data_IF_003879970007
#
_entry.id   IF_003879970007
#
_cell.length_a   1.000
_cell.length_b   1.000
_cell.length_c   1.000
_cell.angle_alpha   90.00
_cell.angle_beta   90.00
_cell.angle_gamma   90.00
#
_symmetry.space_group_name_H-M   'P 1'
#
loop_
_entity.id
_entity.type
_entity.pdbx_description
1 polymer ?
#
# COMPACT_ATOMS: atom_id res chain seq x y z
N UNK A 1 19.48 -22.35 8.00
CA UNK A 1 18.44 -23.01 8.26
C UNK A 1 17.07 -22.68 7.72
N UNK A 2 16.02 -23.81 7.30
CA UNK A 2 14.65 -23.11 6.80
C UNK A 2 13.94 -22.72 7.64
N UNK A 3 13.14 -21.11 7.47
CA UNK A 3 12.83 -20.67 8.41
C UNK A 3 11.59 -20.07 8.31
N UNK A 4 10.81 -20.57 6.85
CA UNK A 4 10.05 -19.97 6.51
C UNK A 4 8.46 -20.67 6.61
N UNK A 5 7.01 -19.73 6.75
CA UNK A 5 5.91 -21.06 6.82
C UNK A 5 6.14 -22.18 5.95
N UNK A 6 6.50 -21.57 4.71
CA UNK A 6 6.60 -22.42 3.82
C UNK A 6 7.79 -23.79 3.72
N UNK A 7 8.72 -23.45 4.17
CA UNK A 7 9.94 -24.35 4.27
C UNK A 7 9.27 -25.94 5.74
N UNK A 8 8.69 -25.46 6.59
CA UNK A 8 8.15 -26.03 7.57
C UNK A 8 6.69 -26.81 7.42
N UNK A 9 6.16 -26.03 6.02
CA UNK A 9 5.05 -26.76 5.65
C UNK A 9 5.07 -27.66 4.90
N UNK A 10 6.49 -27.49 4.24
CA UNK A 10 7.12 -28.82 3.62
C UNK A 10 7.53 -29.82 3.96
N UNK A 11 8.37 -29.71 4.97
CA UNK A 11 8.48 -30.31 6.07
C UNK A 11 7.60 -31.25 7.17
N UNK A 12 6.32 -30.32 6.97
CA UNK A 12 5.32 -31.15 7.44
C UNK A 12 4.09 -32.38 6.62
N UNK A 13 4.38 -31.55 5.46
CA UNK A 13 3.62 -32.70 4.26
C UNK A 13 4.91 -32.37 2.78
N UNK A 14 5.55 -33.52 2.89
CA UNK A 14 6.59 -33.61 1.79
C UNK A 14 6.01 -33.22 0.69
N UNK A 15 5.19 -33.68 -0.05
CA UNK A 15 4.48 -33.99 -1.14
C UNK A 15 3.90 -32.01 -1.24
N UNK A 16 3.79 -31.13 -0.53
CA UNK A 16 3.51 -29.90 -1.03
C UNK A 16 4.37 -28.85 -1.74
N UNK A 17 5.38 -28.97 -1.29
CA UNK A 17 6.46 -28.78 -2.10
C UNK A 17 6.20 -28.39 -3.59
N UNK A 18 6.25 -29.84 -4.25
CA UNK A 18 5.65 -29.59 -5.77
C UNK A 18 4.36 -29.26 -6.12
N UNK A 19 3.07 -29.28 -5.21
CA UNK A 19 1.98 -28.54 -5.31
C UNK A 19 2.03 -27.25 -5.30
N UNK A 20 2.49 -26.60 -4.36
CA UNK A 20 2.77 -25.15 -4.27
C UNK A 20 3.55 -24.82 -5.24
N UNK A 21 4.82 -25.51 -5.91
CA UNK A 21 5.22 -25.24 -6.96
C UNK A 21 4.60 -24.91 -8.07
N UNK A 22 3.67 -25.99 -8.42
CA UNK A 22 2.69 -26.24 -9.68
C UNK A 22 1.38 -24.84 -9.39
N UNK A 23 0.83 -24.51 -8.30
CA UNK A 23 -0.08 -23.48 -7.89
C UNK A 23 0.87 -22.25 -8.13
N UNK A 24 1.93 -21.71 -8.08
CA UNK A 24 2.81 -20.67 -8.23
C UNK A 24 3.24 -20.56 -9.77
N UNK A 25 3.48 -21.61 -10.41
CA UNK A 25 3.27 -21.41 -11.66
C UNK A 25 2.32 -21.24 -12.82
N UNK A 26 0.85 -21.72 -12.30
CA UNK A 26 -0.29 -21.72 -12.92
C UNK A 26 -0.46 -20.25 -12.58
N UNK A 27 -0.52 -19.12 -11.18
CA UNK A 27 -0.93 -18.13 -10.96
C UNK A 27 0.32 -17.01 -11.98
N UNK A 28 0.75 -17.44 -12.49
CA UNK A 28 1.93 -16.58 -12.57
C UNK A 28 1.53 -16.70 -14.64
N UNK A 29 1.38 -17.19 -15.02
CA UNK A 29 0.65 -17.72 -16.19
C UNK A 29 -0.14 -17.25 -16.13
N UNK A 30 -1.49 -17.17 -14.99
CA UNK A 30 -2.55 -16.39 -15.23
C UNK A 30 -2.49 -14.62 -14.55
N UNK A 31 -1.20 -14.00 -14.54
CA UNK A 31 -0.52 -13.04 -14.62
C UNK A 31 -1.60 -12.96 -13.35
N UNK A 32 -1.74 -13.18 -12.23
CA UNK A 32 -1.68 -12.75 -10.86
C UNK A 32 -0.10 -11.81 -10.75
N UNK A 33 -0.40 -10.74 -9.73
CA UNK A 33 0.55 -10.13 -9.05
C UNK A 33 1.77 -10.82 -7.74
N UNK A 34 2.90 -10.87 -7.92
CA UNK A 34 3.21 -11.32 -7.40
C UNK A 34 3.18 -11.32 -6.10
N UNK A 35 2.64 -9.74 -5.21
CA UNK A 35 2.36 -9.48 -4.19
C UNK A 35 1.11 -10.77 -3.73
N UNK A 36 0.52 -10.86 -4.69
CA UNK A 36 -0.77 -11.71 -4.42
C UNK A 36 -0.27 -13.28 -4.13
N UNK A 37 0.81 -13.80 -5.21
CA UNK A 37 1.03 -15.02 -5.24
C UNK A 37 1.74 -15.19 -3.81
N UNK A 38 2.49 -14.30 -3.43
CA UNK A 38 3.24 -14.82 -2.14
C UNK A 38 2.11 -14.77 -0.70
N UNK A 39 1.27 -13.83 -0.80
CA UNK A 39 0.23 -14.00 0.32
C UNK A 39 -0.22 -15.26 0.27
N UNK A 40 -0.93 -15.84 -0.83
CA UNK A 40 -1.96 -16.90 -1.08
C UNK A 40 -0.86 -18.25 -0.94
N UNK A 41 0.63 -18.40 -1.70
CA UNK A 41 1.03 -19.32 -1.05
C UNK A 41 1.47 -19.09 0.73
N UNK A 42 1.57 -18.36 1.48
CA UNK A 42 2.11 -18.07 2.97
C UNK A 42 0.84 -18.43 3.69
N UNK A 43 -0.40 -17.85 3.25
CA UNK A 43 -2.04 -18.69 3.94
C UNK A 43 -2.05 -20.10 3.67
N UNK A 44 -2.14 -20.34 2.72
CA UNK A 44 -2.08 -22.24 2.24
C UNK A 44 -0.87 -22.93 3.04
N UNK A 45 0.13 -22.45 3.02
CA UNK A 45 1.20 -23.17 3.85
C UNK A 45 1.02 -23.02 5.61
N UNK A 46 0.25 -22.08 5.95
CA UNK A 46 0.06 -22.28 7.78
C UNK A 46 -1.19 -22.93 7.28
N UNK A 47 -2.05 -23.28 6.51
CA UNK A 47 -3.26 -24.40 6.50
C UNK A 47 -3.02 -25.45 6.77
N UNK A 48 -1.87 -25.83 5.48
CA UNK A 48 -0.95 -27.51 5.93
C UNK A 48 -0.52 -27.23 7.12
N UNK A 49 0.38 -26.46 7.58
CA UNK A 49 0.83 -26.55 8.99
C UNK A 49 -0.04 -26.51 10.37
N UNK A 50 -0.86 -26.12 9.79
CA UNK A 50 -2.53 -26.66 10.93
C UNK A 50 -3.01 -27.98 10.90
N UNK A 51 -3.09 -28.14 9.96
CA UNK A 51 -4.40 -29.27 9.48
C UNK A 51 -3.06 -30.49 9.16
N UNK A 52 -1.69 -30.65 8.83
CA UNK A 52 -1.04 -31.90 8.49
C UNK A 52 -1.32 -32.63 7.73
N UNK A 53 -2.15 -31.77 6.43
CA UNK A 53 -2.70 -32.54 5.30
C UNK A 53 -2.18 -31.56 4.18
N UNK A 54 -2.16 -32.14 2.64
CA UNK A 54 -2.28 -31.36 1.94
C UNK A 54 -3.68 -31.06 1.58
N UNK A 55 -3.86 -29.76 0.53
CA UNK A 55 -4.83 -28.90 0.41
C UNK A 55 -6.06 -29.43 -0.31
N UNK A 56 -4.57 -30.78 -1.01
CA UNK A 56 -6.06 -31.43 -2.25
C UNK A 56 -6.72 -32.61 -1.00
N UNK A 57 -6.59 -32.62 -0.33
CA UNK A 57 -7.05 -33.94 0.99
C UNK A 57 -7.62 -33.13 2.07
N UNK A 58 -8.08 -31.48 2.08
CA UNK A 58 -8.80 -31.13 2.75
C UNK A 58 -10.04 -30.96 2.62
N UNK A 59 -11.11 -31.72 3.72
CA UNK A 59 -12.33 -32.32 4.27
C UNK A 59 -13.39 -30.73 4.46
N UNK A 60 -14.25 -30.64 4.05
CA UNK A 60 -15.09 -29.83 5.15
C UNK A 60 -14.50 -29.26 6.14
N UNK A 61 -14.93 -30.79 7.14
CA UNK A 61 -14.58 -30.27 8.53
C UNK A 61 -13.45 -29.66 8.83
N UNK A 62 -12.16 -30.09 7.83
CA UNK A 62 -10.59 -29.26 8.33
C UNK A 62 -10.63 -28.07 7.74
N UNK A 63 -11.56 -27.66 6.82
CA UNK A 63 -11.91 -26.12 6.52
C UNK A 63 -12.56 -25.63 7.29
N UNK A 64 -13.63 -25.89 8.18
CA UNK A 64 -14.32 -25.11 8.95
C UNK A 64 -13.38 -25.10 10.39
N UNK A 65 -12.60 -26.37 11.12
CA UNK A 65 -11.85 -26.36 12.31
C UNK A 65 -10.82 -25.35 11.46
N UNK A 66 -9.97 -24.93 10.87
CA UNK A 66 -9.00 -23.88 10.85
C UNK A 66 -9.79 -22.56 10.60
N UNK A 67 -10.71 -22.40 9.37
CA UNK A 67 -11.38 -21.12 9.62
C UNK A 67 -11.95 -20.53 11.24
N UNK A 68 -12.62 -21.72 11.72
CA UNK A 68 -12.89 -21.21 13.52
C UNK A 68 -12.04 -20.91 14.05
N UNK A 69 -10.97 -21.30 13.95
CA UNK A 69 -9.38 -21.53 14.83
C UNK A 69 -8.86 -20.12 14.80
N UNK A 70 -9.21 -19.41 13.39
CA UNK A 70 -8.80 -18.17 12.96
C UNK A 70 -9.49 -17.26 13.51
N UNK A 71 -11.05 -17.49 13.46
CA UNK A 71 -11.64 -16.38 13.98
C UNK A 71 -11.83 -16.06 15.66
N UNK A 72 -11.94 -17.42 16.44
CA UNK A 72 -12.01 -17.77 17.75
C UNK A 72 -10.62 -16.83 18.26
N UNK A 73 -9.65 -17.13 18.12
CA UNK A 73 -8.28 -16.64 18.67
C UNK A 73 -8.28 -15.39 19.02
N UNK A 74 -8.63 -14.29 18.31
CA UNK A 74 -8.86 -12.91 18.46
C UNK A 74 -7.01 -12.44 17.78
N UNK A 75 -6.68 -13.53 17.52
CA UNK A 75 -5.14 -13.25 17.06
C UNK A 75 -4.56 -12.81 15.42
N UNK A 76 -6.16 -13.10 14.83
CA UNK A 76 -6.00 -13.22 13.52
C UNK A 76 -6.98 -11.52 12.94
N UNK A 77 -6.51 -11.32 12.06
CA UNK A 77 -7.66 -9.65 11.39
C UNK A 77 -8.03 -10.49 10.81
N UNK A 78 -9.49 -9.68 10.19
CA UNK A 78 -10.63 -10.69 9.13
C UNK A 78 -9.75 -10.28 7.90
N UNK A 79 -8.49 -9.23 7.68
CA UNK A 79 -7.89 -9.20 6.31
C UNK A 79 -7.29 -10.39 6.22
N UNK A 80 -6.58 -11.06 7.24
CA UNK A 80 -5.85 -12.50 7.42
C UNK A 80 -6.68 -13.76 6.33
N UNK A 81 -8.15 -13.64 7.51
CA UNK A 81 -9.24 -14.33 7.17
C UNK A 81 -9.25 -14.58 5.39
N UNK A 82 -9.75 -13.23 5.62
CA UNK A 82 -9.94 -12.88 3.76
C UNK A 82 -8.98 -13.69 2.93
N UNK A 83 -7.73 -13.15 3.20
CA UNK A 83 -7.07 -13.23 1.94
C UNK A 83 -6.33 -15.35 2.48
N UNK A 84 -6.83 -16.23 3.38
CA UNK A 84 -7.14 -17.30 3.56
C UNK A 84 -7.64 -18.29 2.42
N UNK A 85 -8.87 -17.53 3.09
CA UNK A 85 -10.20 -17.89 2.07
C UNK A 85 -9.95 -17.86 0.78
N UNK A 86 -9.55 -16.43 0.13
CA UNK A 86 -9.16 -16.64 -1.37
C UNK A 86 -7.83 -17.06 -1.42
N UNK A 87 -7.19 -16.97 -1.31
CA UNK A 87 -6.01 -18.31 -1.41
C UNK A 87 -5.94 -19.46 -1.75
N UNK A 88 -7.13 -20.17 -0.41
CA UNK A 88 -7.55 -21.55 -0.70
C UNK A 88 -9.16 -21.86 -2.15
N UNK A 89 -9.25 -20.66 -2.33
CA UNK A 89 -10.33 -20.32 -3.31
C UNK A 89 -9.49 -20.84 -4.41
N UNK A 90 -8.62 -19.71 -5.00
CA UNK A 90 -7.60 -19.85 -5.80
C UNK A 90 -6.92 -20.99 -6.00
N UNK A 91 -6.75 -21.69 -5.42
CA UNK A 91 -6.04 -22.90 -5.23
C UNK A 91 -6.93 -24.33 -5.93
N UNK A 92 -7.94 -24.07 -5.39
CA UNK A 92 -8.97 -25.19 -5.99
C UNK A 92 -9.23 -24.56 -7.31
N UNK A 93 -9.49 -23.77 -7.63
CA UNK A 93 -9.87 -23.36 -9.12
C UNK A 93 -8.73 -23.42 -9.89
N UNK A 94 -7.65 -23.21 -9.23
CA UNK A 94 -6.48 -23.15 -10.22
C UNK A 94 -5.58 -24.62 -10.60
N UNK A 95 -6.08 -25.10 -9.71
CA UNK A 95 -5.77 -26.59 -9.75
C UNK A 95 -6.76 -27.70 -10.25
N UNK A 96 -7.80 -26.82 -10.48
CA UNK A 96 -8.67 -27.66 -11.14
C UNK A 96 -9.49 -28.85 -9.69
N UNK A 97 -9.53 -29.18 -8.81
CA UNK A 97 -9.81 -29.23 -7.43
C UNK A 97 -11.68 -28.72 -7.47
N UNK A 98 -12.52 -30.30 -6.80
CA UNK A 98 -13.05 -29.36 -5.55
C UNK A 98 -13.35 -29.04 -4.57
N UNK A 99 -13.70 -27.40 -5.01
CA UNK A 99 -14.05 -26.40 -3.61
C UNK A 99 -14.71 -26.86 -2.47
N UNK A 100 -13.86 -27.67 -1.06
CA UNK A 100 -14.90 -27.51 -0.04
C UNK A 100 -16.12 -26.26 0.12
N UNK A 101 -17.05 -26.85 0.62
CA UNK A 101 -18.18 -25.18 1.00
C UNK A 101 -18.19 -24.77 1.78
N UNK A 102 -17.10 -24.98 2.93
CA UNK A 102 -17.16 -24.15 3.91
C UNK A 102 -15.87 -22.84 3.92
N UNK A 103 -15.43 -22.66 2.90
CA UNK A 103 -14.83 -21.53 2.25
C UNK A 103 -15.81 -20.34 1.98
N UNK A 104 -16.34 -19.90 2.93
CA UNK A 104 -17.16 -18.96 3.14
C UNK A 104 -16.33 -17.75 4.10
N UNK A 105 -17.29 -16.17 3.15
CA UNK A 105 -15.98 -15.21 3.74
C UNK A 105 -17.07 -14.70 5.03
N UNK A 106 -16.70 -14.54 6.19
CA UNK A 106 -17.86 -14.00 7.56
C UNK A 106 -18.84 -12.36 6.75
N UNK A 107 -19.67 -12.29 6.97
CA UNK A 107 -20.38 -11.47 7.17
C UNK A 107 -19.99 -10.23 8.27
N UNK A 108 -18.66 -9.78 8.17
CA UNK A 108 -18.27 -8.81 9.36
C UNK A 108 -18.85 -7.53 8.75
N UNK A 109 -19.12 -6.70 9.42
CA UNK A 109 -19.09 -5.17 9.19
C UNK A 109 -17.81 -4.60 9.19
N UNK A 110 -16.72 -4.65 9.01
CA UNK A 110 -15.47 -3.71 9.40
C UNK A 110 -16.53 -2.49 9.88
N UNK A 111 -16.10 -1.71 11.07
CA UNK A 111 -16.15 -0.10 11.15
C UNK A 111 -15.27 0.45 10.30
N UNK A 112 -15.41 1.41 9.50
CA UNK A 112 -14.62 1.89 8.82
C UNK A 112 -13.98 3.12 10.05
N UNK A 113 -12.92 2.69 9.91
CA UNK A 113 -11.97 3.46 10.64
C UNK A 113 -11.55 4.86 9.69
N UNK A 114 -11.43 5.94 10.27
CA UNK A 114 -11.08 6.93 9.41
C UNK A 114 -9.48 7.06 9.29
N UNK A 115 -8.79 7.24 8.47
CA UNK A 115 -7.52 7.57 8.27
C UNK A 115 -6.90 8.18 9.68
N UNK A 116 -5.84 8.05 9.83
CA UNK A 116 -4.90 8.81 10.32
C UNK A 116 -4.13 9.70 9.60
N UNK A 117 -4.32 11.17 10.27
CA UNK A 117 -3.88 12.20 9.32
C UNK A 117 -2.39 12.81 10.16
N UNK A 118 -1.59 13.15 9.99
CA UNK A 118 -0.29 14.12 10.99
C UNK A 118 -1.29 15.61 9.88
N UNK A 119 -0.91 16.59 11.12
CA UNK A 119 -1.64 17.98 10.98
C UNK A 119 -0.23 18.57 9.82
N UNK A 120 -0.30 19.54 9.15
CA UNK A 120 1.08 20.19 8.61
C UNK A 120 2.17 20.40 8.93
N UNK A 121 1.95 21.13 10.16
CA UNK A 121 3.01 21.43 11.21
C UNK A 121 3.62 19.92 11.55
N UNK A 122 2.90 18.69 11.75
CA UNK A 122 3.48 17.41 12.44
C UNK A 122 4.31 17.06 11.07
N UNK A 123 3.59 17.27 9.71
CA UNK A 123 4.52 16.81 8.86
C UNK A 123 5.89 17.79 8.39
N UNK A 124 5.59 19.08 8.91
CA UNK A 124 7.03 19.60 8.33
C UNK A 124 7.80 19.45 9.52
N UNK A 125 7.51 18.78 10.66
CA UNK A 125 8.20 18.40 11.89
C UNK A 125 9.11 17.36 11.68
N UNK A 126 8.34 16.06 10.95
CA UNK A 126 8.49 14.94 10.62
C UNK A 126 9.79 15.32 9.20
N UNK A 127 9.41 15.62 8.52
CA UNK A 127 10.42 16.11 7.61
C UNK A 127 11.96 16.59 7.56
N UNK A 128 11.73 17.60 8.63
CA UNK A 128 12.92 18.90 8.90
C UNK A 128 13.42 17.91 9.80
N UNK A 129 13.36 16.71 10.63
CA UNK A 129 14.24 15.65 11.76
C UNK A 129 14.92 14.70 10.58
N UNK A 130 15.18 14.90 8.92
CA UNK A 130 15.11 13.50 8.49
C UNK A 130 16.71 13.97 7.88
N UNK A 131 17.75 13.40 7.91
CA UNK A 131 18.61 13.70 7.19
C UNK A 131 18.32 13.52 5.58
N UNK A 132 19.29 14.00 4.43
CA UNK A 132 18.82 14.15 2.96
C UNK A 132 18.19 13.46 1.86
N UNK A 133 18.54 11.91 2.67
CA UNK A 133 17.88 11.15 1.96
C UNK A 133 16.72 10.45 2.59
N UNK A 134 15.94 10.65 3.63
CA UNK A 134 15.26 9.97 4.52
C UNK A 134 13.79 11.40 3.99
N UNK A 135 14.67 12.59 4.22
CA UNK A 135 13.98 13.91 3.79
C UNK A 135 13.23 13.91 1.96
N UNK A 136 14.40 13.37 1.10
CA UNK A 136 13.98 13.37 0.11
C UNK A 136 13.18 12.26 -0.20
N UNK A 137 13.28 11.54 0.07
CA UNK A 137 11.80 10.35 0.05
C UNK A 137 10.72 10.32 0.56
N UNK A 138 10.25 10.58 1.89
CA UNK A 138 9.23 11.24 2.56
C UNK A 138 8.88 12.57 2.02
N UNK A 139 9.31 13.59 1.22
CA UNK A 139 9.13 14.78 1.00
C UNK A 139 8.54 14.12 -0.42
N UNK A 140 8.45 13.51 -1.07
CA UNK A 140 8.51 12.81 -2.42
C UNK A 140 7.03 12.20 -2.28
N UNK A 141 6.91 11.56 -0.98
CA UNK A 141 5.58 10.05 -0.85
C UNK A 141 4.55 11.43 -0.60
N UNK A 142 5.31 12.39 0.17
CA UNK A 142 3.84 13.40 0.96
C UNK A 142 3.58 14.40 -0.52
N UNK A 143 4.58 14.75 -0.84
CA UNK A 143 4.26 15.99 -1.91
C UNK A 143 3.47 15.69 -3.14
N UNK A 144 3.44 13.92 -3.52
CA UNK A 144 3.04 13.67 -4.80
C UNK A 144 2.10 12.39 -4.38
N UNK A 145 1.91 12.48 -2.94
CA UNK A 145 0.79 11.59 -2.28
C UNK A 145 0.93 10.23 -2.97
N UNK A 146 1.97 9.55 -3.44
CA UNK A 146 2.48 8.41 -4.01
C UNK A 146 2.39 7.30 -2.73
N UNK A 147 1.99 6.19 -3.16
CA UNK A 147 2.12 5.15 -2.62
C UNK A 147 3.88 4.81 -2.27
N UNK A 148 3.86 3.77 -1.21
CA UNK A 148 5.14 3.61 -1.03
C UNK A 148 5.84 2.69 -2.34
N UNK A 149 5.01 1.56 -2.99
CA UNK A 149 5.91 0.85 -4.02
C UNK A 149 6.18 2.11 -5.01
N UNK A 150 5.15 2.85 -5.32
CA UNK A 150 5.97 3.55 -6.38
C UNK A 150 6.61 4.51 -6.20
N UNK A 151 7.10 5.48 -5.39
CA UNK A 151 8.41 5.55 -4.55
C UNK A 151 9.16 5.04 -4.52
N UNK A 152 8.94 3.54 -4.79
CA UNK A 152 10.44 2.73 -4.19
C UNK A 152 10.61 2.01 -5.80
N UNK A 153 9.68 2.36 -6.85
CA UNK A 153 10.20 1.78 -8.26
C UNK A 153 10.63 3.23 -8.80
N UNK A 154 10.47 4.61 -8.26
CA UNK A 154 10.78 5.56 -9.44
C UNK A 154 11.80 6.26 -9.58
N UNK A 155 11.76 6.18 -10.73
CA UNK A 155 13.17 6.34 -12.13
C UNK A 155 13.08 8.05 -12.17
N UNK A 156 14.46 8.07 -12.07
CA UNK A 156 14.76 9.84 -12.99
C UNK A 156 14.22 10.37 -14.06
N UNK A 157 14.15 9.16 -14.66
CA UNK A 157 13.56 8.96 -16.28
C UNK A 157 11.88 9.31 -15.97
N UNK A 158 11.01 9.48 -15.06
CA UNK A 158 9.95 9.61 -14.46
C UNK A 158 9.31 11.14 -13.89
N UNK A 159 10.61 12.03 -14.03
CA UNK A 159 10.51 13.16 -13.56
C UNK A 159 10.72 13.97 -14.30
N UNK A 160 9.71 14.90 -14.92
CA UNK A 160 10.34 16.00 -15.25
C UNK A 160 10.25 17.58 -14.96
N UNK A 161 11.54 17.50 -14.85
CA UNK A 161 11.45 19.28 -13.72
C UNK A 161 11.26 20.41 -15.08
N UNK A 162 11.23 20.11 -16.06
CA UNK A 162 10.78 21.15 -17.01
C UNK A 162 9.13 21.51 -16.34
N UNK A 163 8.75 20.69 -16.93
CA UNK A 163 7.22 20.18 -16.58
C UNK A 163 6.64 20.53 -15.17
N UNK A 164 7.56 20.34 -14.57
CA UNK A 164 6.79 20.09 -13.00
C UNK A 164 6.44 19.40 -12.96
N UNK A 165 6.49 17.70 -13.08
CA UNK A 165 5.41 16.68 -13.41
C UNK A 165 6.39 15.65 -13.23
N UNK A 166 5.53 14.35 -12.41
CA UNK A 166 6.05 13.18 -12.10
C UNK A 166 4.77 11.99 -12.87
N UNK A 167 5.63 10.97 -13.52
CA UNK A 167 5.08 10.31 -14.07
C UNK A 167 4.91 9.08 -13.00
N UNK A 168 3.72 8.54 -13.23
CA UNK A 168 3.52 6.88 -12.55
C UNK A 168 3.16 6.34 -12.98
N UNK A 169 3.94 5.18 -13.45
CA UNK A 169 3.77 4.33 -14.51
C UNK A 169 2.97 2.77 -13.48
N UNK A 170 2.00 2.40 -14.36
CA UNK A 170 1.25 0.87 -13.80
C UNK A 170 1.21 0.65 -12.52
N UNK A 171 0.36 1.97 -11.86
CA UNK A 171 -0.43 2.02 -10.67
C UNK A 171 -1.44 1.23 -10.02
N UNK A 172 -1.66 0.97 -9.07
CA UNK A 172 -2.79 0.37 -8.69
C UNK A 172 -3.80 -0.32 -9.81
N UNK A 173 -4.01 -1.56 -10.36
CA UNK A 173 -4.93 -1.29 -11.79
C UNK A 173 -4.35 -0.91 -13.00
N UNK A 174 -2.80 -0.90 -13.04
CA UNK A 174 -2.19 -0.99 -14.38
C UNK A 174 -3.11 0.54 -14.96
N UNK A 175 -2.97 1.55 -14.34
CA UNK A 175 -3.31 3.25 -14.71
C UNK A 175 -2.25 3.87 -14.71
N UNK A 176 -1.80 4.63 -15.58
CA UNK A 176 -0.44 5.88 -15.32
C UNK A 176 -1.51 6.71 -14.98
N UNK A 177 -0.71 7.61 -14.34
CA UNK A 177 -0.67 9.20 -14.33
C UNK A 177 0.09 10.06 -13.67
N UNK A 178 0.08 11.35 -14.19
CA UNK A 178 0.52 12.17 -14.32
C UNK A 178 0.30 13.31 -12.52
N UNK A 179 1.42 13.39 -11.94
CA UNK A 179 1.10 13.65 -10.57
C UNK A 179 2.11 15.69 -10.46
N UNK A 180 1.70 16.40 -10.20
CA UNK A 180 2.08 18.30 -10.39
C UNK A 180 3.77 17.62 -9.05
N UNK A 181 4.80 18.21 -9.22
CA UNK A 181 5.49 18.27 -8.45
C UNK A 181 5.51 19.82 -8.14
N UNK A 182 5.76 19.75 -6.84
CA UNK A 182 6.39 21.40 -6.29
C UNK A 182 8.04 22.14 -6.30
N UNK A 183 7.79 23.45 -6.86
CA UNK A 183 9.12 23.95 -6.90
C UNK A 183 10.12 23.19 -5.80
N UNK A 184 9.93 23.74 -4.24
CA UNK A 184 10.79 23.23 -3.24
C UNK A 184 11.26 21.35 -3.35
N UNK A 185 9.82 20.85 -3.77
CA UNK A 185 10.94 19.59 -3.83
C UNK A 185 11.40 19.06 -5.21
N UNK A 186 11.40 19.93 -6.21
CA UNK A 186 12.61 19.77 -6.98
C UNK A 186 14.27 20.28 -7.15
N UNK A 187 13.86 21.22 -6.22
CA UNK A 187 14.92 22.05 -5.68
C UNK A 187 15.50 20.81 -4.90
N UNK A 188 14.91 20.05 -4.09
CA UNK A 188 15.28 19.06 -2.80
C UNK A 188 15.74 17.94 -4.05
N UNK A 189 15.44 17.47 -4.68
CA UNK A 189 15.28 16.05 -5.93
C UNK A 189 16.76 16.47 -6.20
N UNK A 190 16.97 17.94 -7.00
CA UNK A 190 18.26 18.22 -7.67
C UNK A 190 19.58 18.02 -6.38
N UNK A 191 19.04 18.64 -5.48
CA UNK A 191 20.48 18.37 -4.08
C UNK A 191 20.70 16.73 -3.94
N UNK A 192 19.92 16.75 -3.70
CA UNK A 192 19.49 14.83 -3.81
C UNK A 192 20.48 14.27 -4.78
N UNK A 193 19.58 14.50 -5.69
CA UNK A 193 20.83 13.99 -7.35
C UNK A 193 22.31 13.72 -7.37
N UNK A 194 22.60 15.18 -6.67
CA UNK A 194 24.46 15.41 -6.79
C UNK A 194 24.53 14.65 -5.48
N UNK A 195 24.15 14.35 -4.37
CA UNK A 195 24.48 13.86 -3.82
C UNK A 195 24.66 12.28 -3.43
N UNK A 196 23.74 12.12 -3.87
CA UNK A 196 23.34 9.83 -4.56
C UNK A 196 23.06 10.34 -5.80
N UNK A 197 24.29 10.48 -6.73
CA UNK A 197 24.24 9.98 -8.03
C UNK A 197 23.41 8.66 -8.17
N UNK A 198 22.54 8.50 -9.41
CA UNK A 198 22.12 7.43 -10.15
C UNK A 198 21.77 8.02 -11.35
N UNK A 199 21.45 6.66 -12.32
CA UNK A 199 20.69 7.03 -13.65
C UNK A 199 19.45 6.00 -13.69
N UNK A 200 18.97 5.23 -12.73
CA UNK A 200 18.30 5.25 -12.90
C UNK A 200 17.16 4.93 -11.83
N UNK A 201 16.79 4.54 -10.64
CA UNK A 201 16.24 4.76 -9.40
C UNK A 201 16.81 5.99 -8.72
N UNK A 202 15.43 6.93 -8.99
CA UNK A 202 15.64 7.82 -7.66
C UNK A 202 16.15 7.02 -6.45
N UNK A 203 15.47 6.79 -5.45
CA UNK A 203 16.15 5.93 -4.29
C UNK A 203 16.21 4.35 -4.47
N UNK A 204 17.84 3.81 -4.05
CA UNK A 204 18.06 3.16 -4.74
C UNK A 204 18.59 2.38 -3.41
N UNK A 205 18.66 1.42 -3.01
CA UNK A 205 19.50 0.38 -2.02
C UNK A 205 20.65 0.73 -1.76
N UNK A 206 20.75 0.74 -0.41
CA UNK A 206 22.60 0.71 0.00
C UNK A 206 23.24 -0.40 -0.18
N UNK A 207 22.66 -1.57 -0.94
CA UNK A 207 23.41 -2.72 -0.66
C UNK A 207 24.97 -2.43 -1.47
N UNK A 208 25.75 -3.88 -1.35
CA UNK A 208 26.93 -3.89 -1.73
C UNK A 208 26.67 -4.64 -3.23
N UNK A 209 25.23 -4.53 -3.87
CA UNK A 209 25.26 -5.16 -5.40
C UNK A 209 25.88 -4.42 -6.14
N UNK A 210 26.02 -5.18 -7.67
CA UNK A 210 26.73 -4.74 -8.23
C UNK A 210 25.62 -3.79 -9.23
N UNK A 211 24.72 -3.84 -9.29
CA UNK A 211 23.17 -3.24 -9.94
C UNK A 211 22.47 -2.67 -9.02
N UNK A 212 22.35 -1.22 -9.26
CA UNK A 212 21.27 -0.41 -8.65
C UNK A 212 20.03 -1.24 -8.57
N UNK A 213 19.74 -1.77 -6.97
CA UNK A 213 18.35 -1.82 -6.96
C UNK A 213 17.74 -0.71 -6.19
N UNK A 214 16.44 -0.70 -6.84
CA UNK A 214 15.39 -0.06 -5.69
C UNK A 214 15.43 -0.46 -4.41
N UNK A 215 15.01 0.82 -3.62
CA UNK A 215 14.61 0.90 -2.32
C UNK A 215 13.70 -0.40 -1.64
N UNK A 216 13.51 -1.13 -1.15
CA UNK A 216 12.71 -1.85 -0.88
C UNK A 216 11.54 -1.22 0.09
N UNK A 217 9.88 -1.50 0.52
CA UNK A 217 8.81 -1.01 1.28
C UNK A 217 9.42 -1.42 2.33
N UNK A 218 10.21 -2.12 3.04
CA UNK A 218 10.59 -2.77 4.11
C UNK A 218 11.52 -2.02 4.93
N UNK A 219 12.23 -1.19 4.13
CA UNK A 219 13.33 -0.09 4.42
C UNK A 219 12.48 1.03 4.72
N UNK A 220 11.92 1.42 3.69
CA UNK A 220 10.89 2.61 3.35
C UNK A 220 9.83 2.80 5.42
N UNK A 221 9.57 1.56 5.68
CA UNK A 221 9.20 1.56 7.20
C UNK A 221 10.40 2.01 7.80
N UNK A 222 11.12 1.41 8.23
CA UNK A 222 11.86 1.92 9.36
C UNK A 222 12.16 2.99 9.09
N UNK A 223 12.63 3.64 7.75
CA UNK A 223 13.04 4.93 7.90
C UNK A 223 11.92 5.79 8.34
N UNK A 224 10.70 5.78 7.98
CA UNK A 224 9.53 5.83 8.75
C UNK A 224 8.93 6.25 10.51
N UNK A 225 9.75 5.08 11.17
CA UNK A 225 9.87 4.80 12.07
C UNK A 225 11.04 5.52 12.91
N UNK A 226 12.19 5.80 12.51
CA UNK A 226 13.27 6.60 12.45
C UNK A 226 13.25 7.86 12.88
N UNK A 227 12.01 8.42 11.70
CA UNK A 227 11.65 9.67 11.29
C UNK A 227 10.67 10.17 12.49
N UNK A 228 9.55 9.37 12.98
CA UNK A 228 8.67 9.61 14.01
C UNK A 228 9.19 9.65 15.29
N UNK A 229 10.65 9.04 15.55
CA UNK A 229 11.33 8.94 16.91
C UNK A 229 11.49 10.67 17.14
N UNK A 230 12.73 10.78 15.83
CA UNK A 230 13.29 11.85 15.81
C UNK A 230 12.10 13.33 15.92
N UNK A 231 10.70 13.05 15.67
CA UNK A 231 10.16 14.26 15.42
C UNK A 231 9.15 14.05 16.99
N UNK A 232 9.74 13.04 17.92
CA UNK A 232 8.67 13.03 18.81
C UNK A 232 7.03 12.62 18.70
N UNK A 233 6.73 11.56 17.37
CA UNK A 233 5.56 11.44 17.07
C UNK A 233 5.15 9.73 17.26
N UNK A 234 3.75 9.84 17.15
CA UNK A 234 3.00 8.36 17.84
C UNK A 234 3.58 7.47 16.70
N UNK A 235 4.24 6.03 17.35
CA UNK A 235 5.08 5.22 16.23
C UNK A 235 3.60 4.70 15.56
N UNK A 236 2.55 4.55 16.23
CA UNK A 236 1.35 3.84 15.44
C UNK A 236 1.04 4.68 14.18
N UNK A 237 1.51 5.48 13.99
CA UNK A 237 1.21 6.49 12.27
C UNK A 237 2.11 5.25 11.72
N UNK A 238 1.80 4.93 10.27
CA UNK A 238 2.54 4.48 9.65
C UNK A 238 2.74 5.06 8.01
N UNK A 239 3.56 4.73 6.99
CA UNK A 239 3.84 5.78 5.99
C UNK A 239 2.82 5.94 4.81
N UNK A 240 1.70 5.17 5.01
CA UNK A 240 0.79 5.30 4.61
C UNK A 240 -0.33 6.52 4.73
N UNK A 241 0.23 7.44 6.02
CA UNK A 241 0.02 8.26 6.54
C UNK A 241 0.00 9.68 5.99
N UNK A 242 1.36 9.49 5.41
CA UNK A 242 2.13 10.95 4.80
C UNK A 242 1.07 10.73 3.51
N UNK A 243 0.56 10.00 2.79
CA UNK A 243 -0.49 9.94 1.82
C UNK A 243 -1.65 10.33 2.36
N UNK A 244 -2.24 9.97 2.98
CA UNK A 244 -3.79 10.38 3.51
C UNK A 244 -3.66 12.15 4.23
N UNK A 245 -2.34 12.46 4.41
CA UNK A 245 -2.44 13.93 5.59
C UNK A 245 -1.90 14.18 3.25
N UNK A 246 -1.43 14.28 2.84
CA UNK A 246 -1.31 14.89 1.45
C UNK A 246 -3.00 14.95 0.84
N UNK A 247 -3.60 13.82 1.21
CA UNK A 247 -5.04 14.01 0.37
C UNK A 247 -5.70 14.57 1.12
N UNK A 248 -5.65 14.67 2.31
CA UNK A 248 -6.31 15.91 3.38
C UNK A 248 -6.04 17.14 2.90
N UNK A 249 -5.03 17.47 3.12
CA UNK A 249 -4.39 18.80 3.03
C UNK A 249 -4.47 19.87 1.77
N UNK A 250 -4.45 18.82 0.38
CA UNK A 250 -5.10 18.88 -0.64
C UNK A 250 -6.36 19.91 -0.92
N UNK A 251 -7.63 18.81 0.13
CA UNK A 251 -8.94 19.37 0.20
C UNK A 251 -9.23 20.45 1.16
N UNK A 252 -8.34 20.76 1.93
CA UNK A 252 -7.80 22.33 2.85
C UNK A 252 -7.49 23.23 1.57
N UNK A 253 -6.39 22.61 1.24
CA UNK A 253 -6.20 23.83 0.48
C UNK A 253 -6.92 24.33 -0.56
N UNK A 254 -8.39 23.89 -1.34
CA UNK A 254 -9.31 23.84 -2.00
C UNK A 254 -9.18 23.19 -3.40
N UNK A 255 -8.34 22.23 -3.73
CA UNK A 255 -8.18 21.00 -4.31
C UNK A 255 -9.56 20.45 -4.42
N UNK A 256 -10.20 20.10 -5.60
CA UNK A 256 -11.36 19.57 -5.94
C UNK A 256 -11.06 18.03 -5.41
N UNK A 257 -11.88 17.30 -4.88
CA UNK A 257 -11.80 16.15 -4.60
C UNK A 257 -11.49 14.57 -5.90
N UNK A 258 -12.13 15.48 -7.46
CA UNK A 258 -12.03 14.89 -8.18
C UNK A 258 -9.94 15.06 -8.75
N UNK A 259 -9.63 15.96 -8.68
CA UNK A 259 -8.33 15.66 -8.49
C UNK A 259 -7.39 15.25 -8.29
N UNK A 260 -8.12 15.42 -6.34
CA UNK A 260 -7.41 14.54 -5.17
C UNK A 260 -7.54 13.28 -5.92
N UNK A 261 -8.55 12.31 -6.18
CA UNK A 261 -8.63 11.39 -7.28
C UNK A 261 -7.75 11.05 -7.69
N UNK A 262 -7.72 11.52 -8.65
CA UNK A 262 -7.00 12.02 -10.40
C UNK A 262 -5.25 11.79 -9.53
N UNK A 263 -4.49 12.57 -8.60
CA UNK A 263 -3.60 12.44 -7.82
C UNK A 263 -3.20 11.30 -7.32
N UNK A 264 -3.64 10.76 -6.65
CA UNK A 264 -4.30 9.67 -6.26
C UNK A 264 -4.36 8.30 -6.70
N UNK A 265 -4.70 8.58 -8.14
CA UNK A 265 -5.19 6.88 -9.14
C UNK A 265 -6.11 6.53 -7.98
N UNK A 266 -6.92 6.59 -7.67
CA UNK A 266 -8.17 5.66 -7.30
C UNK A 266 -8.92 5.70 -8.40
N UNK A 267 -9.19 4.50 -8.53
CA UNK A 267 -9.90 4.00 -9.48
C UNK A 267 -11.84 4.69 -8.96
N UNK A 268 -11.91 4.39 -8.03
CA UNK A 268 -14.11 4.58 -7.40
C UNK A 268 -13.10 6.13 -6.35
N UNK A 269 -14.45 7.28 -7.03
CA UNK A 269 -14.11 8.11 -6.29
C UNK A 269 -14.60 7.84 -4.48
N UNK A 270 -15.31 6.65 -4.35
CA UNK A 270 -16.26 6.22 -2.77
C UNK A 270 -14.81 6.51 -1.63
N UNK A 271 -13.42 5.59 -2.44
CA UNK A 271 -12.16 5.89 -1.92
C UNK A 271 -11.74 7.38 -1.52
N UNK A 272 -11.68 7.95 -2.24
CA UNK A 272 -11.46 9.21 -2.03
C UNK A 272 -12.32 9.90 -0.98
N UNK A 273 -13.46 10.19 -1.16
CA UNK A 273 -14.28 10.32 -0.24
C UNK A 273 -14.44 10.65 1.20
N UNK A 274 -13.42 9.39 1.42
CA UNK A 274 -12.94 9.66 2.96
C UNK A 274 -12.48 10.29 3.56
N UNK A 275 -11.77 11.12 2.87
CA UNK A 275 -10.81 12.18 3.36
C UNK A 275 -11.95 13.04 3.42
N UNK A 276 -13.17 13.79 2.72
CA UNK A 276 -13.72 14.73 3.45
C UNK A 276 -14.02 14.47 5.03
N UNK A 277 -14.42 13.54 5.23
CA UNK A 277 -14.59 12.92 6.93
C UNK A 277 -12.95 13.67 7.65
N UNK A 278 -11.71 13.77 7.03
CA UNK A 278 -10.56 13.86 7.79
C UNK A 278 -10.29 15.49 7.71
N UNK A 279 -10.36 15.96 6.70
CA UNK A 279 -9.72 17.36 6.03
C UNK A 279 -10.84 18.04 6.75
N UNK A 280 -10.00 19.29 7.44
CA UNK A 280 -10.17 20.13 8.05
C UNK A 280 -10.62 21.17 6.82
N UNK A 281 -12.34 21.23 6.13
CA UNK A 281 -12.71 22.28 5.13
C UNK A 281 -13.02 22.86 5.87
N UNK A 282 -12.80 24.51 6.28
CA UNK A 282 -13.85 25.47 6.08
C UNK A 282 -15.24 25.39 5.62
N UNK A 283 -16.42 25.70 6.38
CA UNK A 283 -17.44 25.39 5.65
C UNK A 283 -17.77 26.02 4.77
N UNK A 284 -17.57 25.75 3.46
CA UNK A 284 -17.96 26.60 1.88
C UNK A 284 -18.85 27.75 2.33
N UNK A 285 -17.80 29.20 1.89
CA UNK A 285 -19.00 30.51 1.99
C UNK A 285 -20.11 30.22 1.05
N UNK A 286 -21.34 29.85 1.73
CA UNK A 286 -22.54 29.67 1.29
C UNK A 286 -22.33 30.70 0.30
N UNK A 287 -22.17 30.34 -1.52
CA UNK A 287 -22.83 30.94 -2.37
C UNK A 287 -24.30 31.47 -2.39
N UNK A 288 -24.59 32.29 -2.14
CA UNK A 288 -25.60 32.68 -2.31
C UNK A 288 -26.40 33.24 -3.46
N UNK A 289 -26.70 32.09 -4.22
CA UNK A 289 -26.86 32.30 -5.69
C UNK A 289 -27.60 33.51 -5.90
N UNK A 290 -28.99 33.90 -5.27
CA UNK A 290 -29.55 35.43 -5.53
C UNK A 290 -28.31 36.17 -5.31
N UNK A 291 -27.72 36.66 -4.59
CA UNK A 291 -26.00 37.64 -4.25
C UNK A 291 -25.06 37.77 -5.29
N UNK A 292 -25.45 36.79 -5.79
CA UNK A 292 -24.66 36.46 -7.55
C UNK A 292 -25.28 37.21 -8.67
N UNK A 293 -26.23 37.43 -8.75
CA UNK A 293 -27.20 37.66 -9.88
C UNK A 293 -27.67 39.22 -9.31
N UNK A 294 -27.77 39.49 -7.86
CA UNK A 294 -28.52 41.09 -7.62
C UNK A 294 -27.53 41.11 -6.66
N UNK A 295 -25.91 41.48 -6.55
CA UNK A 295 -25.02 41.77 -5.69
C UNK A 295 -26.09 43.26 -4.66
N UNK A 296 -26.03 42.84 -3.77
CA UNK A 296 -26.56 44.14 -2.58
C UNK A 296 -26.00 45.18 -2.94
N UNK A 297 -26.55 46.43 -3.22
CA UNK A 297 -26.10 47.87 -3.39
C UNK A 297 -25.44 47.72 -1.85
N UNK A 298 -24.03 48.56 -2.34
CA UNK A 298 -23.01 49.29 -0.94
C UNK A 298 -23.55 50.52 -0.91
#
# INVERSE_FOLDING_TARGET
>A
MPNTYLDRAIEAAPKFGDRISLFTKKLRLAQYADSSIYNYRLKIAQAVLYLKKLPDDFTQADVDDYLSMLLDRNRYSISHFKHTVFGLKDYYKVMGLKEPKGLVLPKVRKAKRLPRVLSQEQVARLIHMCDLYDKALLSTIYDCALRVSEACSLKWDDISFERQQLFVYQGKGKKDRIVPISSQLLILLRIFKKRFPSDDFVFKSHGRGITPQPIKPGYVRVIMKNALTKACLDHSITIHALRHSAASHLLENGESLLEVQKRLGHVRLTTTMIYLHVADIEPMKHVRLIDTIFPPKR
#
